data_IF_641290305932
#
_entry.id   IF_641290305932
#
_cell.length_a   1.000
_cell.length_b   1.000
_cell.length_c   1.000
_cell.angle_alpha   90.00
_cell.angle_beta   90.00
_cell.angle_gamma   90.00
#
_symmetry.space_group_name_H-M   'P 1'
#
loop_
_entity.id
_entity.type
_entity.pdbx_description
1 polymer ?
#
# COMPACT_ATOMS: atom_id res chain seq x y z
N UNK A 1 0.85 22.95 11.61
CA UNK A 1 -0.49 23.06 12.17
C UNK A 1 -0.81 22.55 13.63
N UNK A 2 0.10 23.04 14.71
CA UNK A 2 0.52 22.51 15.65
C UNK A 2 -0.73 22.68 16.91
N UNK A 3 -1.80 23.42 16.71
CA UNK A 3 -2.52 24.40 18.06
C UNK A 3 -3.99 23.08 17.57
N UNK A 4 -4.11 22.40 15.98
CA UNK A 4 -4.77 21.51 15.94
C UNK A 4 -5.13 20.42 16.29
N UNK A 5 -5.91 20.17 17.59
CA UNK A 5 -5.74 18.93 17.98
C UNK A 5 -7.26 17.99 17.66
N UNK A 6 -8.18 18.56 16.86
CA UNK A 6 -9.12 17.46 16.99
C UNK A 6 -9.72 18.45 15.41
N UNK A 7 -10.15 17.54 14.36
CA UNK A 7 -11.14 18.17 12.99
C UNK A 7 -12.74 17.81 13.74
N UNK A 8 -13.25 19.00 14.13
CA UNK A 8 -14.50 18.55 14.75
C UNK A 8 -15.58 19.44 13.88
N UNK A 9 -16.59 19.26 13.87
CA UNK A 9 -17.85 19.80 12.47
C UNK A 9 -17.69 21.31 12.33
N UNK A 10 -16.84 21.81 13.20
CA UNK A 10 -16.94 23.01 12.42
C UNK A 10 -15.81 22.82 10.87
N UNK A 11 -15.25 22.30 11.06
CA UNK A 11 -14.65 21.78 9.86
C UNK A 11 -15.63 22.21 8.56
N UNK A 12 -16.50 21.12 8.59
CA UNK A 12 -17.66 21.46 7.70
C UNK A 12 -18.62 22.32 7.40
N UNK A 13 -18.32 23.50 8.23
CA UNK A 13 -18.82 24.71 7.60
C UNK A 13 -19.93 24.86 8.58
N UNK A 14 -21.47 25.36 7.99
CA UNK A 14 -22.58 25.10 8.95
C UNK A 14 -23.09 24.01 9.49
N UNK A 15 -23.41 23.75 10.67
CA UNK A 15 -24.30 22.47 11.22
C UNK A 15 -25.57 22.45 10.46
N UNK A 16 -26.02 22.85 9.68
CA UNK A 16 -27.33 22.98 8.53
C UNK A 16 -26.95 22.56 7.28
N UNK A 17 -26.10 22.81 7.03
CA UNK A 17 -25.10 22.07 5.51
C UNK A 17 -25.44 21.09 5.16
N UNK A 18 -26.79 20.32 4.13
CA UNK A 18 -26.56 18.67 3.82
C UNK A 18 -25.34 18.45 2.97
N UNK A 19 -24.80 17.67 2.62
CA UNK A 19 -23.61 17.45 1.97
C UNK A 19 -22.56 18.10 1.91
N UNK A 20 -21.95 18.90 3.12
CA UNK A 20 -20.73 18.98 2.93
C UNK A 20 -19.48 19.09 2.03
N UNK A 21 -18.61 19.63 1.54
CA UNK A 21 -17.86 19.18 -0.04
C UNK A 21 -18.40 18.67 -0.98
N UNK A 22 -19.15 18.70 -1.42
CA UNK A 22 -20.16 18.28 -2.96
C UNK A 22 -19.39 18.14 -3.74
N UNK A 23 -18.34 18.99 -3.70
CA UNK A 23 -17.37 19.35 -5.19
C UNK A 23 -16.04 19.21 -4.71
N UNK A 24 -15.80 18.67 -3.64
CA UNK A 24 -14.10 18.35 -3.17
C UNK A 24 -13.71 17.32 -3.47
N UNK A 25 -12.44 17.31 -4.70
CA UNK A 25 -11.93 15.80 -5.52
C UNK A 25 -10.59 15.40 -4.38
N UNK A 26 -10.05 16.67 -3.63
CA UNK A 26 -8.54 16.03 -3.20
C UNK A 26 -8.62 17.02 -2.21
N UNK A 27 -8.56 16.13 -0.89
CA UNK A 27 -8.27 16.79 0.53
C UNK A 27 -7.19 16.22 1.00
N UNK A 28 -6.23 16.70 1.27
CA UNK A 28 -4.90 17.09 2.25
C UNK A 28 -4.79 17.39 3.26
N UNK A 29 -4.06 16.80 3.99
CA UNK A 29 -3.46 17.07 5.75
C UNK A 29 -2.21 16.57 5.56
N UNK A 30 -1.60 17.80 5.96
CA UNK A 30 -0.39 17.93 5.69
C UNK A 30 0.66 18.75 7.07
N UNK A 31 1.72 17.93 7.51
CA UNK A 31 1.60 18.05 9.30
C UNK A 31 1.20 18.69 10.30
N UNK A 32 0.08 17.87 10.06
CA UNK A 32 -0.62 18.32 11.58
C UNK A 32 -0.75 17.71 12.67
N UNK A 33 1.02 17.97 13.48
CA UNK A 33 1.37 17.45 14.62
C UNK A 33 0.70 17.43 15.67
N UNK A 34 -0.56 18.38 15.93
CA UNK A 34 -1.65 17.93 17.21
C UNK A 34 -2.56 17.49 16.75
N UNK A 35 -2.43 16.97 15.73
CA UNK A 35 -3.88 16.27 15.38
C UNK A 35 -3.75 14.77 15.59
N UNK A 36 -5.59 14.65 16.23
CA UNK A 36 -5.04 13.40 17.11
C UNK A 36 -6.44 12.57 16.44
N UNK A 37 -7.98 13.17 16.36
CA UNK A 37 -8.96 12.79 15.73
C UNK A 37 -9.95 13.47 14.64
N UNK A 38 -10.49 12.41 14.09
CA UNK A 38 -11.14 13.27 12.68
C UNK A 38 -12.52 12.97 13.66
N UNK A 39 -13.45 13.95 13.64
CA UNK A 39 -14.99 13.92 14.16
C UNK A 39 -15.62 13.63 12.17
N UNK A 40 -16.05 12.44 11.97
CA UNK A 40 -17.04 12.17 10.72
C UNK A 40 -18.67 12.56 11.44
N UNK A 41 -18.98 13.21 10.37
CA UNK A 41 -20.47 13.18 10.47
C UNK A 41 -21.92 12.53 10.05
N UNK A 42 -20.82 11.53 9.07
CA UNK A 42 -21.85 10.84 8.78
C UNK A 42 -23.34 10.73 7.93
N UNK A 43 -23.33 12.44 7.35
CA UNK A 43 -24.15 12.53 6.34
C UNK A 43 -23.63 12.69 4.76
N UNK A 44 -23.34 12.25 4.61
CA UNK A 44 -22.72 11.57 3.25
C UNK A 44 -21.72 13.11 2.97
N UNK A 45 -20.92 13.06 3.80
CA UNK A 45 -19.56 13.97 3.51
C UNK A 45 -18.78 14.20 2.56
N UNK A 46 -18.49 14.59 1.32
CA UNK A 46 -17.55 13.95 0.24
C UNK A 46 -17.90 12.94 -0.71
N UNK A 47 -18.83 13.50 -1.59
CA UNK A 47 -19.58 12.51 -2.12
C UNK A 47 -18.86 12.34 -3.99
N UNK A 48 -17.81 13.87 -3.55
CA UNK A 48 -17.04 13.81 -5.36
C UNK A 48 -15.55 13.16 -4.85
N UNK A 49 -14.94 13.39 -3.49
CA UNK A 49 -13.84 13.07 -3.07
C UNK A 49 -13.10 12.00 -3.94
N UNK A 50 -12.20 11.90 -4.61
CA UNK A 50 -11.01 11.14 -5.53
C UNK A 50 -10.22 10.59 -4.60
N UNK A 51 -9.41 11.78 -3.98
CA UNK A 51 -8.09 11.85 -3.41
C UNK A 51 -8.28 11.91 -1.99
N UNK A 52 -7.87 11.26 -1.31
CA UNK A 52 -7.37 11.74 0.49
C UNK A 52 -5.66 11.06 0.69
N UNK A 53 -5.10 12.54 1.19
CA UNK A 53 -3.69 12.06 1.53
C UNK A 53 -3.86 12.85 2.90
N UNK A 54 -3.28 12.03 3.66
CA UNK A 54 -2.55 12.48 4.73
C UNK A 54 -1.23 12.00 5.41
N UNK A 55 -0.43 13.28 5.62
CA UNK A 55 0.81 13.19 5.88
C UNK A 55 1.82 13.44 6.72
N UNK A 56 2.47 13.02 7.48
CA UNK A 56 2.79 13.48 8.58
C UNK A 56 2.11 14.13 9.79
N UNK A 57 1.04 13.13 10.17
CA UNK A 57 0.03 13.55 11.31
C UNK A 57 0.17 12.26 11.89
N UNK A 58 1.35 12.72 13.05
CA UNK A 58 1.80 11.48 14.12
C UNK A 58 1.36 11.07 15.37
N UNK A 59 0.56 12.02 15.51
CA UNK A 59 -0.28 12.01 16.69
C UNK A 59 -1.94 11.10 16.13
N UNK A 60 -2.36 10.89 14.86
CA UNK A 60 -4.16 10.66 14.48
C UNK A 60 -3.84 9.24 14.73
N UNK A 61 -5.00 9.22 15.38
CA UNK A 61 -5.65 7.58 16.00
C UNK A 61 -6.97 8.14 15.70
N UNK A 62 -7.23 7.28 14.19
CA UNK A 62 -8.90 7.99 14.13
C UNK A 62 -8.95 6.61 12.78
N UNK A 63 -10.00 6.78 12.55
CA UNK A 63 -11.36 6.29 11.89
C UNK A 63 -11.47 7.62 10.69
N UNK A 64 -11.23 7.21 9.12
CA UNK A 64 -11.64 7.36 8.40
C UNK A 64 -13.23 7.54 7.99
N UNK A 65 -13.50 8.31 7.55
CA UNK A 65 -15.03 8.85 7.22
C UNK A 65 -15.53 7.38 6.70
N UNK A 66 -16.68 7.15 7.01
CA UNK A 66 -17.11 5.44 6.98
C UNK A 66 -17.45 5.70 5.23
N UNK A 67 -17.78 6.17 4.85
CA UNK A 67 -18.86 6.55 3.39
C UNK A 67 -17.54 7.06 2.66
N UNK A 68 -16.91 6.31 2.14
CA UNK A 68 -15.75 7.69 0.50
C UNK A 68 -16.12 6.71 -0.69
N UNK A 69 -17.46 6.31 -0.76
CA UNK A 69 -17.82 6.14 -2.00
C UNK A 69 -16.92 6.06 -3.28
N UNK A 70 -16.00 7.69 -4.06
CA UNK A 70 -15.96 8.00 -4.78
C UNK A 70 -14.22 8.14 -4.57
N UNK A 71 -13.67 7.24 -3.51
CA UNK A 71 -12.53 7.80 -3.15
C UNK A 71 -11.25 6.54 -4.22
N UNK A 72 -10.93 6.97 -4.88
CA UNK A 72 -10.11 5.81 -5.97
C UNK A 72 -8.34 5.98 -5.32
N UNK A 73 -8.07 7.20 -4.74
CA UNK A 73 -6.51 7.21 -3.97
C UNK A 73 -6.66 7.49 -2.67
N UNK A 74 -5.57 6.38 -2.24
CA UNK A 74 -5.02 7.22 -0.46
C UNK A 74 -3.55 6.95 -0.68
N UNK A 75 -3.45 7.50 0.49
CA UNK A 75 -1.79 8.31 0.90
C UNK A 75 -1.86 8.26 2.30
N UNK A 76 -0.91 7.47 3.01
CA UNK A 76 -0.87 7.54 4.63
C UNK A 76 0.16 7.31 4.63
N UNK A 77 1.24 8.35 5.03
CA UNK A 77 2.66 9.05 5.21
C UNK A 77 2.80 9.61 6.29
N UNK A 78 3.95 8.24 7.08
CA UNK A 78 4.80 9.34 8.37
C UNK A 78 3.42 9.37 9.14
N UNK A 79 2.56 8.59 9.44
CA UNK A 79 1.55 8.08 10.38
C UNK A 79 1.45 7.35 11.06
N UNK A 80 2.27 6.95 12.51
CA UNK A 80 2.76 5.72 13.02
C UNK A 80 1.58 5.51 13.97
N UNK A 81 0.62 6.51 14.37
CA UNK A 81 -0.10 5.78 15.27
C UNK A 81 -1.76 5.63 14.32
N UNK A 82 -1.79 5.51 13.13
CA UNK A 82 -2.90 5.59 12.44
C UNK A 82 -3.11 3.81 12.58
N UNK A 83 -4.36 3.75 12.72
CA UNK A 83 -4.56 2.38 12.62
C UNK A 83 -6.22 2.55 11.77
N UNK A 84 -6.53 1.71 10.78
CA UNK A 84 -7.72 1.60 10.63
C UNK A 84 -8.72 -0.02 11.93
N UNK A 85 -9.54 1.42 12.36
CA UNK A 85 -9.96 0.77 13.58
C UNK A 85 -11.60 -0.32 12.77
N UNK A 86 -12.19 0.51 12.32
CA UNK A 86 -13.45 -0.21 11.80
C UNK A 86 -13.14 -0.53 10.18
N UNK A 87 -14.29 -1.54 9.59
CA UNK A 87 -14.63 -1.98 8.05
C UNK A 87 -14.77 -0.47 7.54
N UNK A 88 -14.04 0.18 6.62
CA UNK A 88 -14.20 1.45 5.99
C UNK A 88 -14.45 0.80 4.41
N UNK A 89 -15.93 1.61 4.27
CA UNK A 89 -16.64 0.86 2.84
C UNK A 89 -16.29 2.10 1.79
N UNK A 90 -14.29 1.21 1.23
CA UNK A 90 -13.81 1.49 0.31
C UNK A 90 -13.53 1.45 -1.15
N UNK A 91 -15.10 1.13 -1.54
CA UNK A 91 -15.77 0.53 -2.83
C UNK A 91 -15.07 0.17 -4.01
N UNK A 92 -14.64 1.96 -4.29
CA UNK A 92 -13.97 2.56 -5.64
C UNK A 92 -12.01 3.06 -5.44
N UNK A 93 -11.55 2.36 -4.65
CA UNK A 93 -10.21 2.47 -4.13
C UNK A 93 -9.60 1.76 -5.22
N UNK A 94 -8.89 2.49 -5.82
CA UNK A 94 -7.97 1.73 -7.06
C UNK A 94 -6.74 1.83 -6.59
N UNK A 95 -5.65 3.23 -5.80
CA UNK A 95 -4.42 3.39 -5.33
C UNK A 95 -4.59 3.57 -3.81
N UNK A 96 -3.35 2.37 -3.49
CA UNK A 96 -3.07 2.60 -1.97
C UNK A 96 -1.90 2.46 -1.66
N UNK A 97 -1.11 4.17 -1.33
CA UNK A 97 -0.28 4.26 -0.77
C UNK A 97 0.14 4.36 0.82
N UNK A 98 1.32 3.89 1.10
CA UNK A 98 2.08 3.56 2.51
C UNK A 98 2.82 3.99 2.89
N UNK A 99 3.24 4.97 3.19
CA UNK A 99 4.85 5.52 3.27
C UNK A 99 5.37 5.58 5.03
N UNK A 100 6.35 4.96 5.20
CA UNK A 100 7.03 5.15 7.00
C UNK A 100 5.85 5.33 7.98
N UNK A 101 4.63 4.09 7.33
CA UNK A 101 4.00 3.70 9.02
C UNK A 101 4.10 2.96 9.32
N UNK A 102 4.29 3.26 10.96
CA UNK A 102 4.06 1.79 11.88
C UNK A 102 3.70 1.02 12.08
N UNK A 103 2.05 1.18 11.98
CA UNK A 103 1.19 0.31 12.11
C UNK A 103 0.30 -0.64 10.87
N UNK A 104 1.04 -0.42 9.83
CA UNK A 104 1.14 -1.09 8.27
C UNK A 104 0.82 -2.25 8.66
N UNK A 105 1.48 -3.06 9.11
CA UNK A 105 1.83 -4.52 9.69
C UNK A 105 0.53 -5.09 10.11
N UNK A 106 -0.53 -4.55 10.94
CA UNK A 106 -1.63 -5.07 11.58
C UNK A 106 -2.66 -5.10 10.51
N UNK A 107 -2.56 -4.26 9.79
CA UNK A 107 -3.52 -4.39 8.38
C UNK A 107 -3.12 -5.34 7.39
N UNK A 108 -2.41 -6.08 7.14
CA UNK A 108 -1.52 -7.26 6.50
C UNK A 108 -1.29 -8.66 6.99
N UNK A 109 -1.17 -8.25 8.35
CA UNK A 109 -0.61 -9.51 9.17
C UNK A 109 -1.51 -10.60 9.11
N UNK A 110 -2.72 -10.11 9.50
CA UNK A 110 -3.78 -11.29 9.51
C UNK A 110 -4.76 -10.81 8.60
N UNK A 111 -5.21 -11.93 7.09
CA UNK A 111 -5.53 -12.19 6.31
C UNK A 111 -7.23 -11.55 6.44
N UNK A 112 -7.69 -12.25 7.74
CA UNK A 112 -9.07 -12.01 8.03
C UNK A 112 -9.54 -10.15 8.55
N UNK A 113 -8.22 -9.83 9.34
CA UNK A 113 -8.37 -8.22 9.59
C UNK A 113 -8.27 -7.65 8.08
N UNK A 114 -7.29 -7.87 7.15
CA UNK A 114 -6.98 -7.20 5.56
C UNK A 114 -8.33 -7.51 4.91
N UNK A 115 -9.45 -8.51 5.14
CA UNK A 115 -10.61 -8.86 4.47
C UNK A 115 -11.79 -8.17 4.82
N UNK A 116 -11.85 -8.03 6.55
CA UNK A 116 -12.53 -7.17 7.28
C UNK A 116 -12.52 -6.08 7.39
N UNK A 117 -11.56 -5.10 7.26
CA UNK A 117 -10.85 -3.57 7.48
C UNK A 117 -11.42 -3.40 6.10
N UNK A 118 -11.05 -3.94 5.24
CA UNK A 118 -11.39 -3.66 3.55
C UNK A 118 -12.59 -4.06 3.29
N UNK A 119 -13.41 -4.51 3.51
CA UNK A 119 -14.64 -5.17 2.77
C UNK A 119 -15.31 -4.04 2.16
N UNK A 120 -14.36 -4.33 0.88
CA UNK A 120 -14.80 -3.25 -0.83
C UNK A 120 -14.09 -3.17 -1.47
N UNK A 121 -12.48 -3.47 -1.39
CA UNK A 121 -11.45 -3.64 -1.90
C UNK A 121 -11.21 -4.72 -3.69
N UNK A 122 -12.50 -4.86 -3.74
CA UNK A 122 -12.43 -5.75 -5.28
C UNK A 122 -12.05 -4.77 -6.21
N UNK A 123 -11.47 -4.04 -6.05
CA UNK A 123 -11.32 -3.31 -7.45
C UNK A 123 -9.83 -2.28 -7.40
N UNK A 124 -9.00 -2.96 -6.23
CA UNK A 124 -7.54 -1.99 -5.74
C UNK A 124 -6.46 -2.65 -7.09
N UNK A 125 -6.39 -1.79 -7.62
CA UNK A 125 -5.04 -2.26 -9.19
C UNK A 125 -3.61 -1.97 -8.63
N UNK A 126 -3.92 -1.06 -7.46
CA UNK A 126 -2.49 -0.65 -7.64
C UNK A 126 -2.13 -0.51 -5.76
N UNK A 127 -1.20 -1.06 -5.42
CA UNK A 127 -0.51 -1.09 -3.97
C UNK A 127 0.96 -0.70 -3.42
N UNK A 128 1.32 0.55 -2.84
CA UNK A 128 2.28 1.08 -2.91
C UNK A 128 2.98 1.00 -1.40
N UNK A 129 3.82 0.41 -0.98
CA UNK A 129 4.77 0.03 0.44
C UNK A 129 5.96 1.26 0.37
N UNK A 130 6.39 1.46 1.62
CA UNK A 130 7.54 2.48 1.12
C UNK A 130 7.82 2.74 3.11
N UNK A 131 9.31 1.92 3.12
CA UNK A 131 9.53 2.54 4.46
C UNK A 131 8.87 2.07 5.51
N UNK A 132 8.20 0.82 5.46
CA UNK A 132 7.37 0.23 6.31
C UNK A 132 7.98 -1.09 7.50
N UNK A 133 8.37 -0.54 8.35
CA UNK A 133 9.55 -1.04 8.98
C UNK A 133 8.79 -2.48 10.16
N UNK A 134 7.31 -2.19 10.26
CA UNK A 134 6.25 -2.79 10.95
C UNK A 134 5.79 -3.83 10.20
N UNK A 135 5.80 -4.32 8.65
CA UNK A 135 5.54 -4.82 7.77
C UNK A 135 6.05 -6.09 7.87
N UNK A 136 6.01 -7.47 8.57
CA UNK A 136 6.70 -8.60 8.62
C UNK A 136 6.55 -9.63 7.75
N UNK A 137 5.11 -9.64 7.62
CA UNK A 137 4.70 -10.69 6.05
C UNK A 137 3.53 -9.94 5.28
N UNK A 138 3.43 -10.22 3.98
CA UNK A 138 2.55 -9.77 3.45
C UNK A 138 2.39 -11.06 2.20
N UNK A 139 0.93 -11.69 2.01
CA UNK A 139 0.64 -12.40 1.40
C UNK A 139 0.17 -11.58 0.06
N UNK A 140 0.60 -11.11 -1.03
CA UNK A 140 1.03 -10.56 -2.50
C UNK A 140 -0.88 -10.83 -3.13
N UNK A 141 -0.37 -12.29 -3.09
CA UNK A 141 -1.35 -13.21 -3.55
C UNK A 141 -2.94 -12.89 -3.14
N UNK A 142 -3.54 -12.47 -2.17
CA UNK A 142 -4.72 -12.64 -1.09
C UNK A 142 -5.40 -11.24 -1.21
N UNK A 143 -4.48 -10.08 -2.04
CA UNK A 143 -4.88 -9.00 -1.90
C UNK A 143 -5.97 -8.44 -2.48
N UNK A 144 -5.64 -8.37 -3.97
CA UNK A 144 -7.34 -8.35 -4.82
C UNK A 144 -7.14 -8.41 -6.27
N UNK A 145 -8.05 -9.36 -7.54
CA UNK A 145 -8.26 -9.88 -8.06
C UNK A 145 -7.97 -9.01 -9.43
N UNK A 146 -7.78 -7.50 -9.09
CA UNK A 146 -7.70 -6.71 -9.72
C UNK A 146 -6.49 -5.80 -9.90
N UNK A 147 -5.38 -6.76 -9.26
CA UNK A 147 -4.06 -5.62 -8.89
C UNK A 147 -3.41 -5.90 -10.15
N UNK A 148 -2.70 -4.71 -10.39
CA UNK A 148 -1.76 -4.57 -11.29
C UNK A 148 -0.41 -4.18 -11.03
N UNK A 149 -0.39 -3.36 -10.04
CA UNK A 149 1.16 -3.19 -9.67
C UNK A 149 0.90 -3.00 -8.28
N UNK A 150 2.06 -4.01 -7.92
CA UNK A 150 2.70 -3.58 -6.70
C UNK A 150 4.20 -3.25 -6.39
N UNK A 151 4.61 -1.82 -5.49
CA UNK A 151 5.86 -1.59 -5.16
C UNK A 151 6.17 -1.64 -3.90
N UNK A 152 7.28 -2.45 -3.31
CA UNK A 152 7.57 -2.08 -1.91
C UNK A 152 8.66 -1.86 -2.04
N UNK A 153 9.15 -1.16 -1.21
CA UNK A 153 10.44 -0.17 -1.23
C UNK A 153 11.10 -0.27 0.63
N UNK A 154 12.05 -0.63 0.66
CA UNK A 154 12.72 -0.27 1.86
C UNK A 154 11.78 -0.33 3.36
N UNK A 155 11.02 -2.10 3.02
CA UNK A 155 10.68 -2.95 3.98
C UNK A 155 11.70 -3.80 4.78
N UNK A 156 12.43 -3.13 5.48
CA UNK A 156 13.55 -4.19 6.16
C UNK A 156 13.05 -5.70 6.91
N UNK A 157 12.04 -5.68 7.50
CA UNK A 157 11.48 -6.88 7.95
C UNK A 157 10.15 -7.63 7.38
N UNK A 158 10.07 -7.40 5.82
CA UNK A 158 9.20 -8.02 5.20
C UNK A 158 9.89 -8.68 4.79
N UNK A 159 8.74 -10.46 4.62
CA UNK A 159 9.10 -11.67 3.94
C UNK A 159 7.88 -12.13 3.62
N UNK A 160 8.01 -12.73 2.36
CA UNK A 160 6.46 -13.02 1.52
C UNK A 160 6.43 -14.29 1.95
N UNK A 161 4.81 -14.23 1.92
CA UNK A 161 4.49 -16.10 2.16
C UNK A 161 3.61 -16.53 1.33
N UNK A 162 3.71 -18.05 1.09
CA UNK A 162 3.29 -18.61 0.10
C UNK A 162 1.91 -18.39 -0.31
N UNK A 163 1.67 -18.21 -1.61
CA UNK A 163 -0.21 -18.16 -1.82
C UNK A 163 0.07 -18.76 -3.10
N UNK A 164 -1.07 -19.73 -3.82
CA UNK A 164 -1.86 -20.35 -5.03
C UNK A 164 -2.34 -19.28 -5.45
N UNK A 165 -2.06 -18.65 -6.56
CA UNK A 165 -2.52 -17.53 -6.99
C UNK A 165 -2.46 -17.64 -8.81
N UNK A 166 -3.37 -17.10 -9.24
CA UNK A 166 -3.78 -17.05 -10.93
C UNK A 166 -3.35 -15.72 -11.34
N UNK A 167 -2.94 -14.71 -9.95
CA UNK A 167 -2.66 -13.01 -10.53
C UNK A 167 -1.74 -12.94 -11.18
N UNK A 168 -1.89 -11.80 -12.03
CA UNK A 168 -0.68 -11.61 -13.36
C UNK A 168 -0.76 -10.10 -13.17
N UNK A 169 0.40 -9.47 -12.81
CA UNK A 169 0.70 -8.54 -12.23
C UNK A 169 1.13 -7.39 -13.90
N UNK A 170 0.58 -5.96 -14.45
CA UNK A 170 1.62 -5.76 -15.07
C UNK A 170 3.05 -5.00 -14.54
N UNK A 171 2.83 -4.53 -13.13
CA UNK A 171 4.15 -3.96 -12.49
C UNK A 171 4.84 -5.26 -10.98
N UNK A 172 5.61 -5.95 -10.95
CA UNK A 172 6.14 -6.18 -9.16
C UNK A 172 7.58 -5.32 -8.80
N UNK A 173 8.06 -4.61 -8.50
CA UNK A 173 9.09 -3.97 -7.76
C UNK A 173 9.07 -4.53 -6.19
N UNK A 174 10.19 -4.52 -5.88
CA UNK A 174 10.86 -4.72 -4.84
C UNK A 174 12.25 -3.79 -4.13
N UNK A 175 12.61 -3.10 -3.81
CA UNK A 175 13.31 -2.07 -3.73
C UNK A 175 13.67 -2.25 -2.15
N UNK A 176 15.34 -2.51 -1.62
CA UNK A 176 16.10 -2.52 -0.04
C UNK A 176 15.14 -3.35 0.61
N UNK A 177 14.06 -4.28 0.24
CA UNK A 177 13.84 -5.14 0.91
C UNK A 177 14.94 -6.63 1.75
N UNK A 178 15.77 -6.34 2.69
CA UNK A 178 16.72 -6.93 3.26
C UNK A 178 16.08 -7.86 3.94
N UNK A 179 15.40 -8.50 3.99
CA UNK A 179 14.63 -9.70 4.79
C UNK A 179 14.10 -10.45 4.18
N UNK A 180 13.72 -10.03 2.77
CA UNK A 180 13.36 -10.93 1.26
C UNK A 180 14.64 -11.83 1.07
N UNK A 181 14.83 -13.30 1.03
CA UNK A 181 15.95 -14.12 0.76
C UNK A 181 15.68 -15.00 -0.46
N UNK A 182 14.42 -14.96 -0.84
CA UNK A 182 14.01 -15.64 -1.95
C UNK A 182 12.55 -15.05 -2.69
N UNK A 183 12.55 -15.43 -3.85
CA UNK A 183 11.73 -15.14 -4.71
C UNK A 183 11.02 -16.22 -5.72
N UNK A 184 10.28 -16.71 -6.15
CA UNK A 184 9.41 -18.11 -6.15
C UNK A 184 8.10 -17.65 -6.66
N UNK A 185 7.99 -18.54 -7.79
CA UNK A 185 6.13 -18.57 -8.01
C UNK A 185 5.50 -18.88 -7.18
N UNK A 186 5.60 -19.29 -6.10
CA UNK A 186 5.23 -19.10 -5.07
C UNK A 186 5.13 -18.37 -3.67
N UNK A 187 5.59 -17.34 -4.11
CA UNK A 187 5.71 -16.21 -3.16
C UNK A 187 5.45 -15.15 -3.35
N UNK A 188 5.99 -14.85 -4.95
CA UNK A 188 4.89 -13.66 -5.68
C UNK A 188 4.26 -13.96 -7.06
N UNK A 189 3.27 -13.84 -7.69
CA UNK A 189 2.42 -13.49 -8.56
C UNK A 189 3.46 -13.53 -9.49
N UNK A 190 2.72 -14.05 -11.17
CA UNK A 190 3.68 -13.58 -12.31
C UNK A 190 3.48 -12.15 -12.59
N UNK A 191 4.08 -11.40 -13.38
CA UNK A 191 4.38 -9.89 -13.50
C UNK A 191 5.26 -9.73 -15.14
N UNK A 192 4.16 -9.08 -15.48
CA UNK A 192 5.08 -8.49 -17.15
C UNK A 192 6.23 -8.12 -16.74
N UNK A 193 6.39 -6.58 -15.73
CA UNK A 193 7.86 -6.44 -15.64
C UNK A 193 7.96 -6.93 -13.97
N UNK A 194 8.81 -7.54 -13.46
CA UNK A 194 9.55 -7.42 -12.89
C UNK A 194 10.91 -6.80 -12.32
N UNK A 195 10.98 -5.94 -10.89
CA UNK A 195 11.98 -5.34 -11.03
C UNK A 195 12.58 -6.05 -9.16
N UNK A 196 13.82 -6.11 -9.29
CA UNK A 196 14.51 -6.35 -7.73
C UNK A 196 15.83 -5.67 -7.45
N UNK A 197 15.45 -4.45 -6.94
CA UNK A 197 16.70 -3.50 -6.50
C UNK A 197 17.26 -3.30 -4.96
N UNK A 198 18.63 -3.47 -4.83
CA UNK A 198 19.05 -3.24 -3.61
C UNK A 198 18.80 -4.71 -2.48
N UNK A 199 18.18 -5.40 -3.00
CA UNK A 199 17.64 -6.39 -2.05
C UNK A 199 19.34 -7.62 -1.30
N UNK A 200 19.56 -7.08 -0.66
CA UNK A 200 21.34 -7.54 -0.54
C UNK A 200 21.27 -9.33 0.28
N UNK A 201 20.01 -9.66 1.18
CA UNK A 201 19.51 -10.69 1.45
C UNK A 201 19.42 -11.53 0.62
N UNK A 202 18.73 -11.30 -0.77
CA UNK A 202 18.27 -12.03 -1.52
C UNK A 202 19.41 -13.22 -2.03
N UNK A 203 19.07 -14.35 -2.03
CA UNK A 203 20.17 -15.57 -2.17
C UNK A 203 19.81 -16.69 -3.65
N UNK A 204 18.11 -16.69 -3.36
CA UNK A 204 17.32 -17.12 -4.57
C UNK A 204 16.48 -16.43 -5.62
N UNK A 205 16.67 -16.35 -6.74
CA UNK A 205 15.49 -15.68 -7.60
C UNK A 205 15.27 -17.16 -8.60
N UNK A 206 13.92 -17.36 -8.94
CA UNK A 206 13.20 -18.29 -9.51
C UNK A 206 12.15 -17.36 -10.43
N UNK A 207 12.62 -16.83 -11.62
CA UNK A 207 11.59 -15.67 -11.97
C UNK A 207 10.34 -16.70 -12.40
N UNK A 208 9.28 -15.95 -12.12
CA UNK A 208 7.82 -15.97 -12.54
C UNK A 208 7.76 -16.27 -14.22
N UNK A 209 7.02 -17.17 -14.41
CA UNK A 209 6.94 -17.79 -16.05
C UNK A 209 6.35 -16.46 -16.39
N UNK A 210 6.30 -15.87 -17.43
CA UNK A 210 5.64 -14.54 -18.67
C UNK A 210 5.95 -13.45 -17.88
N UNK A 211 7.26 -13.05 -17.30
CA UNK A 211 8.04 -12.10 -17.35
C UNK A 211 8.54 -11.91 -18.41
N UNK A 212 8.09 -10.64 -18.81
CA UNK A 212 8.80 -9.93 -20.48
C UNK A 212 10.14 -8.62 -20.24
N UNK A 213 9.95 -8.27 -18.92
CA UNK A 213 10.54 -7.04 -18.81
C UNK A 213 11.45 -7.43 -17.54
N UNK A 214 12.30 -7.66 -16.96
CA UNK A 214 13.58 -7.95 -15.64
C UNK A 214 14.13 -7.00 -15.73
N UNK A 215 14.73 -6.02 -14.35
CA UNK A 215 15.57 -5.52 -13.84
C UNK A 215 15.73 -6.07 -12.34
N UNK A 216 17.35 -6.36 -12.50
CA UNK A 216 17.98 -6.72 -11.19
C UNK A 216 19.14 -6.24 -11.07
N UNK A 217 19.22 -4.97 -9.46
CA UNK A 217 20.50 -4.54 -9.68
C UNK A 217 21.24 -4.47 -8.13
N UNK A 218 22.18 -4.61 -7.81
CA UNK A 218 22.41 -3.97 -6.54
C UNK A 218 22.13 -5.25 -5.75
N UNK A 219 22.27 -6.66 -5.94
CA UNK A 219 21.30 -8.28 -5.18
C UNK A 219 22.41 -8.80 -5.29
N UNK A 220 24.12 -8.51 -4.55
CA UNK A 220 25.02 -9.47 -4.35
C UNK A 220 25.42 -10.95 -3.75
N UNK A 221 24.47 -10.80 -3.18
CA UNK A 221 24.25 -12.63 -2.63
C UNK A 221 23.31 -13.63 -3.42
N UNK A 222 23.17 -12.81 -4.46
CA UNK A 222 22.51 -13.98 -5.63
C UNK A 222 23.39 -15.00 -6.35
N UNK A 223 23.60 -16.24 -5.71
CA UNK A 223 24.40 -17.13 -5.86
C UNK A 223 24.13 -16.88 -7.69
N UNK A 224 25.07 -17.19 -8.55
CA UNK A 224 25.45 -17.59 -10.13
C UNK A 224 24.29 -18.42 -10.10
N UNK A 225 22.74 -18.43 -10.69
CA UNK A 225 21.90 -18.93 -11.34
C UNK A 225 21.43 -18.86 -11.99
N UNK A 226 22.39 -17.97 -12.92
CA UNK A 226 22.03 -17.72 -14.61
C UNK A 226 22.37 -19.03 -15.28
N UNK A 227 21.69 -20.16 -14.79
CA UNK A 227 21.76 -21.33 -15.51
C UNK A 227 20.84 -21.71 -16.63
N UNK A 228 20.33 -20.79 -17.34
CA UNK A 228 19.21 -20.83 -18.04
C UNK A 228 18.91 -20.05 -19.06
N UNK A 229 19.73 -18.46 -18.93
CA UNK A 229 18.64 -17.47 -19.58
C UNK A 229 19.54 -17.11 -20.37
N UNK A 230 19.66 -18.15 -21.54
CA UNK A 230 19.90 -17.62 -23.25
C UNK A 230 19.11 -16.75 -23.41
N UNK A 231 18.83 -15.21 -23.76
CA UNK A 231 18.15 -14.66 -24.46
C UNK A 231 16.77 -13.89 -23.73
N UNK A 232 16.75 -12.91 -23.01
CA UNK A 232 16.37 -11.61 -22.46
C UNK A 232 16.85 -10.82 -22.34
N UNK A 233 17.33 -9.67 -22.72
CA UNK A 233 17.84 -8.21 -22.12
C UNK A 233 17.62 -7.92 -20.75
N UNK A 234 18.63 -8.55 -20.17
CA UNK A 234 19.54 -8.63 -18.41
C UNK A 234 20.43 -7.48 -18.46
N UNK A 235 19.57 -5.62 -18.53
CA UNK A 235 20.74 -5.08 -18.89
C UNK A 235 21.10 -5.18 -16.83
N UNK A 236 21.92 -5.92 -16.89
CA UNK A 236 23.03 -5.61 -16.17
C UNK A 236 24.10 -4.24 -16.04
N UNK A 237 23.48 -3.10 -15.64
CA UNK A 237 24.44 -1.88 -15.24
C UNK A 237 25.39 -2.28 -14.17
N UNK A 238 26.54 -2.68 -14.29
CA UNK A 238 27.66 -2.82 -13.16
C UNK A 238 27.87 -1.70 -12.75
#
# INVERSE_FOLDING_TARGET
MDRIIEVTEEFYGSPSSIKPFNSLVWLEFNRMNGWKQWHVLGRGEFPALQNLSIEGCPKLMGKLPGNLCSLTGLTISNCPKFILETPIQLSSLKRFEVVGSLNVGVLFDHAELFASQLQGMMQLESLIIKSCRSLISLHISSLSKTMKIIEICYCQKLKLEPSVSEMFLERLVLTGCNSINEISPELVPRAHYLSVNSCHSLTRLLIPTGTEDLNISDVENLRNTFGGIQDSNVVANY
#
